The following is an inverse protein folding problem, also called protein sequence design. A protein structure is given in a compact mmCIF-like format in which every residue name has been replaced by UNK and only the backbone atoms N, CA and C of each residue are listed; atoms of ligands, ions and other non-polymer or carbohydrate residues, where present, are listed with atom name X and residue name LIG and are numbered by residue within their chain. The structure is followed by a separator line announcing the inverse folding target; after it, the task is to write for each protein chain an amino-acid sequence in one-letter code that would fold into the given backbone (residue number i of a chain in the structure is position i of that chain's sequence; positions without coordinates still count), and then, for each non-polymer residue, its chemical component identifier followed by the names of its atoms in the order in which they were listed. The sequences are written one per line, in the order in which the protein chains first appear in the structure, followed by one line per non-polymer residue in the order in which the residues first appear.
data_IF_622402696091
#
_entry.id   IF_622402696091
#
_cell.length_a   1.000
_cell.length_b   1.000
_cell.length_c   1.000
_cell.angle_alpha   90.00
_cell.angle_beta   90.00
_cell.angle_gamma   90.00
#
_symmetry.space_group_name_H-M   'P 1'
#
loop_
_entity.id
_entity.type
_entity.pdbx_description
1 polymer ?
#
# COMPACT_ATOMS: atom_id res chain seq x y z
N UNK A 1 24.84 5.42 -6.21
CA UNK A 1 24.97 4.47 -6.11
C UNK A 1 23.47 4.33 -5.92
N UNK A 2 22.64 3.06 -6.08
CA UNK A 2 21.46 2.86 -6.05
C UNK A 2 21.47 2.09 -4.69
N UNK A 3 20.18 2.24 -3.24
CA UNK A 3 20.32 2.10 -2.11
C UNK A 3 19.84 0.33 -1.84
N UNK A 4 20.86 -0.66 -1.87
CA UNK A 4 19.88 -2.00 -1.92
C UNK A 4 19.47 -2.22 -0.38
N UNK A 5 18.59 -3.18 -0.28
CA UNK A 5 18.52 -3.40 1.21
C UNK A 5 19.15 -4.52 1.39
N UNK A 6 19.85 -4.53 2.50
CA UNK A 6 20.78 -5.49 3.56
C UNK A 6 19.45 -6.39 4.24
N UNK A 7 20.31 -7.68 4.25
CA UNK A 7 19.31 -8.57 4.75
C UNK A 7 20.58 -8.90 5.99
N UNK A 8 20.46 -8.74 7.07
CA UNK A 8 20.94 -9.03 8.62
C UNK A 8 20.68 -9.94 9.02
N UNK A 9 20.73 -11.43 9.48
CA UNK A 9 20.48 -12.31 10.04
C UNK A 9 21.14 -12.85 10.97
N UNK A 10 22.14 -11.97 11.37
CA UNK A 10 23.65 -12.17 12.20
C UNK A 10 22.74 -12.59 13.49
N UNK A 11 21.62 -11.86 14.21
CA UNK A 11 21.59 -12.05 15.27
C UNK A 11 20.24 -13.49 15.46
N UNK A 12 20.17 -13.95 14.36
CA UNK A 12 19.33 -15.61 14.63
C UNK A 12 20.42 -17.09 14.46
N UNK A 13 22.07 -16.56 14.29
CA UNK A 13 22.84 -17.44 14.48
C UNK A 13 23.50 -17.85 15.55
N UNK A 14 23.62 -18.93 15.67
CA UNK A 14 24.35 -19.88 16.62
C UNK A 14 26.01 -18.92 17.37
N UNK A 15 26.34 -18.24 16.42
CA UNK A 15 27.59 -17.52 16.64
C UNK A 15 27.33 -16.52 17.15
N UNK A 16 25.70 -15.67 17.59
CA UNK A 16 25.43 -14.25 18.14
C UNK A 16 24.52 -15.02 19.26
N UNK A 17 23.53 -15.89 19.06
CA UNK A 17 22.61 -16.32 20.14
C UNK A 17 22.83 -17.41 21.15
N UNK A 18 24.21 -18.31 20.72
CA UNK A 18 24.54 -19.60 21.25
C UNK A 18 23.53 -20.56 20.84
N UNK A 19 23.16 -21.66 22.11
CA UNK A 19 22.68 -22.80 21.56
C UNK A 19 21.32 -22.79 20.97
N UNK A 20 20.49 -21.48 21.16
CA UNK A 20 19.02 -21.16 20.80
C UNK A 20 18.84 -21.08 19.37
N UNK A 21 20.41 -20.95 18.48
CA UNK A 21 20.62 -19.42 17.47
C UNK A 21 20.46 -21.39 16.18
N UNK A 22 20.13 -20.56 14.90
CA UNK A 22 20.39 -21.22 13.80
C UNK A 22 21.83 -21.74 13.50
N UNK A 23 21.73 -22.64 12.99
CA UNK A 23 23.63 -23.21 12.64
C UNK A 23 23.76 -23.15 11.63
N UNK A 24 25.00 -23.01 10.88
CA UNK A 24 24.76 -22.97 9.07
C UNK A 24 24.82 -24.16 8.31
N UNK A 25 25.28 -24.99 9.49
CA UNK A 25 24.22 -26.57 8.96
C UNK A 25 22.95 -26.82 9.12
N UNK A 26 22.19 -25.90 9.29
CA UNK A 26 20.55 -26.07 9.96
C UNK A 26 19.73 -25.06 8.81
N UNK A 27 20.90 -24.05 7.78
CA UNK A 27 20.33 -23.76 6.68
C UNK A 27 20.64 -24.38 5.60
N UNK A 28 22.02 -25.19 5.54
CA UNK A 28 22.34 -25.95 4.46
C UNK A 28 21.72 -27.20 4.39
N UNK A 29 21.05 -27.84 5.75
CA UNK A 29 20.08 -28.80 5.30
C UNK A 29 18.95 -28.50 4.38
N UNK A 30 18.44 -27.34 4.74
CA UNK A 30 17.35 -26.70 3.85
C UNK A 30 17.63 -26.60 2.56
N UNK A 31 18.60 -26.37 1.70
CA UNK A 31 18.82 -26.21 0.44
C UNK A 31 18.34 -27.16 -0.55
N UNK A 32 18.01 -28.19 -0.65
CA UNK A 32 17.41 -28.99 -1.20
C UNK A 32 16.11 -28.76 -1.13
N UNK A 33 14.80 -28.26 -0.15
CA UNK A 33 13.67 -27.51 0.52
C UNK A 33 13.09 -26.19 -0.67
N UNK A 34 14.55 -25.34 -0.42
CA UNK A 34 14.78 -23.94 -0.78
C UNK A 34 14.85 -24.24 -2.23
N UNK A 35 15.38 -24.80 -2.59
CA UNK A 35 15.63 -24.85 -4.74
C UNK A 35 14.70 -25.17 -5.15
N UNK A 36 13.76 -26.47 -4.48
CA UNK A 36 12.21 -26.85 -4.84
C UNK A 36 11.25 -25.51 -4.75
N UNK A 37 11.05 -25.26 -3.67
CA UNK A 37 10.54 -23.92 -3.50
C UNK A 37 10.59 -22.64 -4.78
N UNK A 38 12.27 -22.44 -4.46
CA UNK A 38 12.16 -21.50 -6.04
C UNK A 38 11.88 -21.86 -7.07
N UNK A 39 12.21 -22.98 -7.24
CA UNK A 39 11.49 -23.64 -8.66
C UNK A 39 9.75 -23.84 -8.66
N UNK A 40 9.67 -24.36 -7.78
CA UNK A 40 8.08 -23.76 -7.81
C UNK A 40 7.61 -22.90 -7.96
N UNK A 41 7.92 -21.87 -7.31
CA UNK A 41 7.64 -19.77 -7.56
C UNK A 41 8.48 -19.80 -8.70
N UNK A 42 9.04 -19.91 -9.42
CA UNK A 42 9.20 -19.82 -11.33
C UNK A 42 8.21 -20.52 -12.19
N UNK A 43 7.58 -21.58 -11.61
CA UNK A 43 6.92 -22.24 -12.54
C UNK A 43 5.34 -21.80 -12.12
N UNK A 44 5.06 -21.30 -10.90
CA UNK A 44 3.63 -20.11 -10.83
C UNK A 44 3.52 -19.35 -11.44
N UNK A 45 4.85 -18.47 -11.29
CA UNK A 45 4.74 -17.28 -12.07
C UNK A 45 4.90 -17.32 -13.40
N UNK A 46 5.69 -18.07 -14.06
CA UNK A 46 5.24 -18.35 -15.50
C UNK A 46 3.68 -18.74 -15.99
N UNK A 47 3.14 -18.91 -15.32
CA UNK A 47 1.81 -20.08 -15.44
C UNK A 47 0.80 -18.77 -14.93
N UNK A 48 0.60 -17.72 -14.79
CA UNK A 48 -0.07 -16.52 -14.21
C UNK A 48 -0.36 -16.64 -13.08
N UNK A 49 0.01 -17.43 -12.05
CA UNK A 49 -0.40 -17.45 -10.80
C UNK A 49 0.06 -16.64 -10.11
N UNK A 50 1.07 -15.62 -10.36
CA UNK A 50 1.85 -14.84 -8.97
C UNK A 50 2.20 -13.26 -10.18
N UNK A 51 1.28 -12.84 -11.43
CA UNK A 51 1.03 -11.59 -11.82
C UNK A 51 1.60 -10.34 -11.02
N UNK A 52 1.60 -10.41 -9.57
CA UNK A 52 2.11 -9.46 -8.68
C UNK A 52 3.54 -8.87 -8.73
N UNK A 53 4.20 -10.02 -9.47
CA UNK A 53 5.50 -10.34 -9.99
C UNK A 53 6.66 -9.35 -10.66
N UNK A 54 5.27 -9.11 -11.73
CA UNK A 54 5.56 -8.33 -12.94
C UNK A 54 5.10 -7.32 -12.83
N UNK A 55 4.67 -6.82 -11.81
CA UNK A 55 3.81 -5.22 -11.79
C UNK A 55 5.07 -4.37 -11.66
N UNK A 56 6.15 -4.05 -11.10
CA UNK A 56 7.59 -3.37 -11.11
C UNK A 56 8.10 -3.39 -12.13
N UNK A 57 7.67 -3.89 -13.04
CA UNK A 57 8.42 -3.97 -14.39
C UNK A 57 7.12 -3.85 -15.94
N UNK A 58 6.03 -3.51 -15.84
CA UNK A 58 5.38 -3.73 -16.93
C UNK A 58 3.76 -2.79 -16.93
N UNK A 59 3.81 -1.69 -15.57
CA UNK A 59 2.83 -0.88 -15.07
C UNK A 59 3.32 0.80 -16.18
N UNK A 60 4.83 1.21 -16.56
CA UNK A 60 4.54 1.96 -17.24
C UNK A 60 3.64 2.84 -17.71
N UNK A 61 2.39 2.39 -18.34
CA UNK A 61 2.16 2.92 -19.09
C UNK A 61 0.79 3.89 -18.06
N UNK A 62 0.57 2.77 -17.27
CA UNK A 62 -0.51 2.91 -16.06
C UNK A 62 -0.12 3.99 -15.40
N UNK A 63 1.32 4.10 -15.08
CA UNK A 63 1.92 4.68 -14.18
C UNK A 63 1.68 6.32 -14.70
N UNK A 64 2.19 6.49 -15.87
CA UNK A 64 1.87 7.61 -17.01
C UNK A 64 0.14 7.96 -17.24
N UNK A 65 -0.14 7.32 -17.21
CA UNK A 65 -1.91 7.38 -17.33
C UNK A 65 -2.05 7.99 -15.84
N UNK A 66 -2.24 7.60 -14.66
CA UNK A 66 -2.20 8.30 -13.28
C UNK A 66 -1.34 9.00 -13.03
N UNK A 67 -0.53 9.50 -13.25
CA UNK A 67 0.29 10.83 -13.39
C UNK A 67 -0.28 12.06 -14.25
N UNK A 68 -0.27 11.89 -15.00
CA UNK A 68 -1.58 12.61 -16.35
C UNK A 68 -3.01 13.11 -15.67
N UNK A 69 -3.76 12.07 -15.19
CA UNK A 69 -4.96 12.35 -14.00
C UNK A 69 -4.73 13.02 -13.45
N UNK A 70 -3.42 12.99 -12.01
CA UNK A 70 -3.43 13.79 -10.70
C UNK A 70 -3.03 15.17 -10.99
N UNK A 71 -2.11 15.39 -12.56
CA UNK A 71 -1.89 16.52 -12.78
C UNK A 71 -3.00 17.54 -13.35
N UNK A 72 -3.99 16.87 -13.90
CA UNK A 72 -5.47 17.80 -14.33
C UNK A 72 -5.90 18.10 -13.07
N UNK A 73 -5.85 17.08 -11.97
CA UNK A 73 -6.89 17.38 -10.84
C UNK A 73 -6.76 18.05 -9.63
N UNK A 74 -5.60 17.34 -9.69
CA UNK A 74 -4.24 18.07 -8.16
C UNK A 74 -4.61 19.78 -7.38
N UNK A 75 -4.91 20.27 -8.43
CA UNK A 75 -5.31 21.95 -7.97
C UNK A 75 -6.76 22.61 -7.74
N UNK A 76 -7.64 21.47 -8.38
CA UNK A 76 -9.11 21.41 -7.87
C UNK A 76 -9.48 20.96 -6.80
N UNK A 77 -8.56 19.80 -6.53
CA UNK A 77 -8.89 19.15 -5.10
C UNK A 77 -8.14 19.31 -3.56
N UNK A 78 -8.82 19.16 -2.38
CA UNK A 78 -8.12 19.65 -1.39
C UNK A 78 -7.67 18.28 -0.50
N UNK A 79 -8.29 17.28 -0.78
CA UNK A 79 -7.92 15.97 -0.45
C UNK A 79 -8.67 14.67 -1.20
N UNK A 80 -8.09 13.64 -1.22
CA UNK A 80 -8.03 12.18 -1.72
C UNK A 80 -8.44 11.23 -0.61
N UNK A 81 -9.72 10.69 -1.31
CA UNK A 81 -9.92 9.62 0.00
C UNK A 81 -10.10 8.18 -0.12
N UNK A 82 -8.90 7.31 0.27
CA UNK A 82 -9.55 5.68 -0.53
C UNK A 82 -10.39 5.24 0.66
N UNK A 83 -11.51 4.55 -0.14
CA UNK A 83 -12.14 3.70 0.80
C UNK A 83 -12.59 2.22 0.17
N UNK A 84 -11.48 1.79 1.10
CA UNK A 84 -11.42 0.15 0.93
C UNK A 84 -11.10 -0.33 2.17
N UNK A 85 -10.43 -1.63 2.16
CA UNK A 85 -10.60 -2.57 3.39
C UNK A 85 -9.84 -3.39 3.35
N UNK A 86 -8.29 -4.10 4.16
CA UNK A 86 -7.22 -4.84 4.10
C UNK A 86 -6.56 -4.23 3.15
N UNK A 87 -6.03 -5.29 2.07
CA UNK A 87 -4.74 -5.21 0.92
C UNK A 87 -5.13 -3.61 0.11
N UNK A 88 -6.48 -3.53 0.24
CA UNK A 88 -6.83 -1.68 -0.56
C UNK A 88 -6.46 -0.66 0.65
N UNK A 89 -6.52 -0.54 1.74
CA UNK A 89 -6.27 0.12 2.78
C UNK A 89 -4.62 0.25 3.12
N UNK A 90 -4.42 -1.25 3.76
CA UNK A 90 -3.24 -0.86 4.04
C UNK A 90 -1.69 -1.07 3.35
N UNK A 91 -1.90 -0.86 1.84
CA UNK A 91 -1.08 -0.48 0.85
C UNK A 91 -0.95 0.71 0.67
N UNK A 92 -2.08 1.72 0.78
CA UNK A 92 -1.71 3.22 0.85
C UNK A 92 -1.50 3.80 2.07
N UNK A 93 -1.95 3.25 2.94
CA UNK A 93 -1.19 3.36 4.43
C UNK A 93 -0.12 3.10 4.76
N UNK A 94 0.70 2.01 3.92
CA UNK A 94 2.03 1.96 4.64
C UNK A 94 2.94 2.50 3.51
N UNK A 95 2.41 2.96 2.39
CA UNK A 95 3.17 4.12 1.08
C UNK A 95 3.59 5.16 1.83
N UNK A 96 2.22 5.86 2.33
CA UNK A 96 2.01 6.85 2.90
C UNK A 96 3.13 7.38 3.79
N UNK A 97 2.91 6.35 5.20
CA UNK A 97 3.56 6.66 5.98
C UNK A 97 5.00 6.22 6.09
N UNK A 98 5.84 5.26 4.64
CA UNK A 98 7.20 5.41 4.74
C UNK A 98 7.77 6.52 3.84
N UNK A 99 6.84 7.40 3.02
CA UNK A 99 7.83 8.23 2.27
C UNK A 99 7.41 9.31 2.69
N UNK A 100 6.11 9.91 3.41
CA UNK A 100 5.88 11.27 3.18
C UNK A 100 6.29 11.36 4.72
N UNK A 101 5.99 12.92 5.96
CA UNK A 101 5.75 13.70 6.41
C UNK A 101 4.75 12.68 7.82
N UNK A 102 5.05 12.66 8.84
CA UNK A 102 4.33 12.24 9.74
C UNK A 102 2.94 12.84 10.21
N UNK A 103 2.91 14.02 10.14
CA UNK A 103 1.92 14.87 9.74
C UNK A 103 1.99 15.76 8.60
N UNK A 104 2.11 14.52 7.59
CA UNK A 104 1.57 14.81 6.11
C UNK A 104 0.04 15.87 5.67
N UNK A 105 -0.91 15.50 7.03
CA UNK A 105 -2.20 16.11 6.71
C UNK A 105 -2.53 17.48 7.34
N UNK A 106 -1.12 17.78 7.95
CA UNK A 106 -1.09 19.41 9.07
C UNK A 106 0.05 20.02 7.51
N UNK A 107 0.40 19.64 7.04
CA UNK A 107 1.44 20.39 6.25
C UNK A 107 0.47 21.38 5.30
N UNK A 108 0.75 22.39 4.95
CA UNK A 108 -0.09 23.12 3.88
C UNK A 108 0.27 22.07 2.48
N UNK A 109 -0.23 22.85 1.84
CA UNK A 109 -0.46 22.80 0.14
C UNK A 109 1.03 22.33 -0.20
N UNK A 110 1.57 23.58 -0.15
CA UNK A 110 3.10 23.60 -0.55
C UNK A 110 3.75 23.25 -0.16
N UNK A 111 4.07 22.69 1.30
CA UNK A 111 4.83 21.84 2.18
C UNK A 111 4.48 20.81 1.59
N UNK A 112 3.59 20.22 0.99
CA UNK A 112 2.94 18.84 0.61
C UNK A 112 3.47 18.53 -1.21
N UNK A 113 3.96 19.40 -1.56
CA UNK A 113 4.47 19.56 -3.17
C UNK A 113 2.99 19.68 -4.41
N UNK A 114 2.22 20.48 -3.91
CA UNK A 114 1.04 20.91 -4.82
C UNK A 114 -0.18 19.59 -4.49
N UNK A 115 -0.03 18.93 -3.73
CA UNK A 115 -0.54 17.75 -3.73
C UNK A 115 -1.78 17.59 -2.52
N UNK A 116 -3.26 16.93 -2.59
CA UNK A 116 -4.26 17.29 -1.82
C UNK A 116 -3.86 15.81 -0.30
N UNK A 117 -4.26 16.26 0.81
CA UNK A 117 -4.41 15.46 1.69
C UNK A 117 -4.95 14.38 1.05
N UNK A 118 -4.26 12.98 2.21
CA UNK A 118 -4.95 11.60 1.76
C UNK A 118 -5.40 10.97 3.04
N UNK A 119 -6.80 10.50 3.20
CA UNK A 119 -7.48 9.96 4.01
C UNK A 119 -7.53 8.59 3.66
N UNK A 120 -7.86 7.33 4.70
CA UNK A 120 -8.19 6.35 4.11
C UNK A 120 -9.32 6.05 5.23
N UNK A 121 -10.21 5.65 4.57
CA UNK A 121 -11.43 5.43 5.37
C UNK A 121 -11.83 3.91 4.99
N UNK A 122 -11.13 2.90 6.45
CA UNK A 122 -10.92 1.40 6.43
C UNK A 122 -12.14 1.05 6.98
N UNK A 123 -12.83 1.62 7.74
CA UNK A 123 -13.58 1.15 8.77
C UNK A 123 -14.81 1.54 8.17
N UNK A 124 -16.24 0.49 8.34
CA UNK A 124 -17.28 0.86 8.53
C UNK A 124 -18.39 1.84 9.32
N UNK A 125 -17.61 2.37 10.37
CA UNK A 125 -18.06 2.97 11.82
C UNK A 125 -18.75 4.32 11.35
N UNK A 126 -19.76 4.88 11.60
CA UNK A 126 -20.49 5.77 10.88
C UNK A 126 -20.09 7.14 11.88
N UNK A 127 -19.51 7.09 13.01
CA UNK A 127 -18.48 8.01 13.91
C UNK A 127 -17.35 8.77 13.13
N UNK A 128 -16.27 7.95 12.74
CA UNK A 128 -15.31 8.27 12.01
C UNK A 128 -15.62 8.59 10.60
N UNK A 129 -16.87 8.37 10.14
CA UNK A 129 -17.27 8.78 9.06
C UNK A 129 -17.32 10.27 8.82
N UNK A 130 -18.45 10.32 9.94
CA UNK A 130 -18.99 11.74 10.52
C UNK A 130 -17.73 12.78 10.62
N UNK A 131 -16.70 12.27 11.39
CA UNK A 131 -15.95 13.33 11.73
C UNK A 131 -14.33 13.24 10.58
N UNK A 132 -14.38 12.29 9.39
CA UNK A 132 -13.90 12.88 8.49
C UNK A 132 -14.60 13.76 7.72
N UNK A 133 -15.90 13.74 7.59
CA UNK A 133 -16.97 14.35 6.67
C UNK A 133 -16.91 16.18 7.64
N UNK A 134 -16.65 16.17 8.41
CA UNK A 134 -16.73 17.54 9.60
C UNK A 134 -15.27 18.26 9.17
N UNK A 135 -14.31 17.03 8.90
CA UNK A 135 -12.88 17.76 8.45
C UNK A 135 -12.78 17.83 7.24
N UNK A 136 -13.61 17.48 5.98
CA UNK A 136 -12.97 17.76 4.72
C UNK A 136 -14.11 18.33 3.81
N UNK A 137 -13.67 19.37 2.77
CA UNK A 137 -14.79 20.12 2.18
C UNK A 137 -14.90 18.29 1.14
N UNK A 138 -16.26 18.12 0.66
CA UNK A 138 -16.79 16.74 0.27
C UNK A 138 -16.77 17.26 -1.34
N UNK A 139 -17.24 18.71 -1.24
CA UNK A 139 -17.17 18.90 -3.05
C UNK A 139 -15.62 19.26 -3.04
N UNK A 140 -14.67 19.30 -2.90
CA UNK A 140 -13.11 19.29 -3.12
C UNK A 140 -12.52 17.71 -3.33
N UNK A 141 -13.27 17.14 -3.00
CA UNK A 141 -12.77 15.55 -2.75
C UNK A 141 -12.61 14.68 -4.06
N UNK A 142 -11.93 14.53 -3.99
CA UNK A 142 -11.84 12.69 -5.14
C UNK A 142 -11.86 11.32 -4.17
N UNK A 143 -12.65 10.90 -3.92
CA UNK A 143 -12.74 9.41 -3.41
C UNK A 143 -12.70 8.29 -4.48
N UNK A 144 -11.77 7.62 -3.93
CA UNK A 144 -11.04 6.39 -4.68
C UNK A 144 -11.85 5.23 -3.83
N UNK A 145 -12.44 4.24 -4.65
CA UNK A 145 -13.37 3.72 -4.08
C UNK A 145 -12.34 2.25 -4.79
N UNK A 146 -11.88 1.53 -4.09
CA UNK A 146 -10.89 0.31 -4.18
C UNK A 146 -11.71 -0.98 -3.52
N UNK A 147 -12.09 -2.03 -4.18
CA UNK A 147 -12.59 -3.17 -4.14
C UNK A 147 -12.56 -4.07 -5.18
N UNK A 148 -12.04 -5.40 -4.58
CA UNK A 148 -11.61 -6.45 -5.96
C UNK A 148 -12.47 -7.30 -6.28
N UNK A 149 -13.48 -7.53 -5.44
CA UNK A 149 -14.67 -7.78 -5.15
C UNK A 149 -16.08 -7.26 -5.96
N UNK A 150 -15.62 -6.11 -6.28
CA UNK A 150 -16.38 -4.60 -7.03
C UNK A 150 -17.91 -4.83 -6.01
N UNK A 151 -17.95 -5.57 -4.47
CA UNK A 151 -19.82 -5.90 -3.74
C UNK A 151 -19.20 -5.37 -2.38
N UNK A 152 -18.01 -4.81 -2.36
CA UNK A 152 -17.45 -4.99 -0.34
C UNK A 152 -18.64 -3.71 0.14
N UNK A 153 -19.31 -4.25 1.00
CA UNK A 153 -20.39 -3.44 0.91
C UNK A 153 -20.23 -2.05 2.23
N UNK A 154 -19.07 -1.60 2.48
CA UNK A 154 -18.29 -0.72 3.09
C UNK A 154 -18.57 0.66 1.94
N UNK A 155 -17.76 0.73 1.08
CA UNK A 155 -17.71 1.23 -0.21
C UNK A 155 -19.22 1.60 -0.22
N UNK A 156 -20.22 1.02 -1.07
CA UNK A 156 -22.05 1.31 -1.44
C UNK A 156 -22.29 1.88 0.00
N UNK A 157 -22.00 1.43 1.52
CA UNK A 157 -22.55 2.74 2.40
C UNK A 157 -21.86 4.00 2.70
N UNK A 158 -20.66 3.86 2.70
CA UNK A 158 -19.93 5.45 2.03
C UNK A 158 -20.61 6.52 1.17
N UNK A 159 -20.78 5.72 0.21
CA UNK A 159 -20.99 6.33 -1.23
C UNK A 159 -22.62 6.72 -1.17
N UNK A 160 -23.61 6.47 -0.37
CA UNK A 160 -24.97 6.40 0.07
C UNK A 160 -24.94 7.29 1.20
N UNK A 161 -24.23 7.51 1.93
CA UNK A 161 -23.66 8.65 3.40
C UNK A 161 -23.11 10.15 2.48
N UNK A 162 -22.58 10.34 1.32
CA UNK A 162 -21.82 11.35 0.91
C UNK A 162 -22.82 12.17 -0.06
N UNK A 163 -24.07 11.23 -0.60
CA UNK A 163 -24.83 12.04 -1.20
C UNK A 163 -26.34 12.68 -0.43
N UNK A 164 -26.26 13.01 0.99
CA UNK A 164 -27.27 12.96 2.17
C UNK A 164 -26.66 13.94 2.32
#
# INVERSE_FOLDING_TARGET
MKMKIKLDFNNMMTDFVGEYGISEGDITKLKGKIEIAKDAMVTKRANGKMDWRDLPYNQGEVVEDIIGYVNEVKDEIDAFVVLGIGGSALGPIAVQHAINHPYYNELTKEKRGGYPKLYVADNVDPERLTYLFDTIDVTKCLFNCVSKSGSSGIIIRILRKSHR
#
